data_IF_843568501330
#
_entry.id   IF_843568501330
#
_cell.length_a   1.000
_cell.length_b   1.000
_cell.length_c   1.000
_cell.angle_alpha   90.00
_cell.angle_beta   90.00
_cell.angle_gamma   90.00
#
_symmetry.space_group_name_H-M   'P 1'
#
loop_
_entity.id
_entity.type
_entity.pdbx_description
1 polymer ?
#
# COMPACT_ATOMS: atom_id res chain seq x y z
N UNK A 1 -53.90 -67.41 8.88
CA UNK A 1 -54.87 -66.56 9.58
C UNK A 1 -54.58 -66.04 10.59
N UNK A 2 -53.53 -64.48 10.07
CA UNK A 2 -54.16 -63.58 11.45
C UNK A 2 -53.57 -62.39 10.89
N UNK A 3 -54.46 -61.21 10.82
CA UNK A 3 -54.44 -60.02 10.34
C UNK A 3 -53.91 -59.20 11.19
N UNK A 4 -53.02 -58.30 10.47
CA UNK A 4 -53.06 -56.84 10.81
C UNK A 4 -52.76 -56.28 12.06
N UNK A 5 -51.64 -55.83 12.24
CA UNK A 5 -50.72 -54.63 12.48
C UNK A 5 -51.98 -53.06 12.84
N UNK A 6 -51.40 -52.83 13.63
CA UNK A 6 -51.42 -50.95 13.85
C UNK A 6 -52.54 -50.28 14.43
N UNK A 7 -51.90 -49.96 15.82
CA UNK A 7 -52.31 -48.80 17.00
C UNK A 7 -51.91 -47.85 16.32
N UNK A 8 -52.93 -46.94 15.83
CA UNK A 8 -53.09 -45.40 16.02
C UNK A 8 -53.22 -45.19 17.02
N UNK A 9 -52.04 -44.40 17.18
CA UNK A 9 -51.84 -43.31 18.32
C UNK A 9 -51.27 -42.03 17.48
N UNK A 10 -52.25 -40.89 17.70
CA UNK A 10 -51.53 -39.38 18.04
C UNK A 10 -50.14 -39.17 16.88
N UNK A 11 -50.60 -38.93 16.11
CA UNK A 11 -49.51 -37.84 15.23
C UNK A 11 -49.85 -36.55 15.49
N UNK A 12 -48.91 -35.97 17.07
CA UNK A 12 -48.79 -34.67 17.26
C UNK A 12 -47.37 -34.42 16.58
N UNK A 13 -47.24 -33.34 15.44
CA UNK A 13 -45.63 -32.40 15.46
C UNK A 13 -45.89 -32.51 13.40
N UNK A 14 -45.89 -31.00 13.35
CA UNK A 14 -44.57 -30.23 13.31
C UNK A 14 -44.40 -28.77 13.58
N UNK A 15 -43.84 -28.25 14.07
CA UNK A 15 -43.87 -26.66 14.52
C UNK A 15 -42.91 -26.23 13.12
N UNK A 16 -43.87 -24.80 12.73
CA UNK A 16 -43.45 -23.77 11.54
C UNK A 16 -41.94 -23.77 11.37
N UNK A 17 -40.82 -24.24 10.95
CA UNK A 17 -40.08 -23.26 10.77
C UNK A 17 -39.22 -22.09 10.28
N UNK A 18 -38.89 -21.02 10.45
CA UNK A 18 -39.22 -20.22 9.30
C UNK A 18 -37.27 -19.97 8.43
N UNK A 19 -37.98 -20.24 7.19
CA UNK A 19 -36.73 -20.23 6.35
C UNK A 19 -35.67 -18.80 6.38
N UNK A 20 -34.71 -18.91 6.48
CA UNK A 20 -34.05 -18.38 6.68
C UNK A 20 -33.19 -17.87 5.56
N UNK A 21 -33.81 -16.92 4.51
CA UNK A 21 -33.25 -16.15 2.87
C UNK A 21 -32.25 -15.70 3.39
N UNK A 22 -30.68 -15.95 3.01
CA UNK A 22 -29.33 -15.66 3.09
C UNK A 22 -29.52 -14.41 1.59
N UNK A 23 -29.75 -13.17 2.15
CA UNK A 23 -29.50 -12.44 0.93
C UNK A 23 -27.95 -12.37 0.49
N UNK A 24 -27.87 -13.45 -0.50
CA UNK A 24 -26.19 -13.43 -1.01
C UNK A 24 -26.05 -11.87 -1.82
N UNK A 25 -25.61 -10.96 -1.19
CA UNK A 25 -24.38 -9.77 -1.34
C UNK A 25 -24.30 -10.10 -2.91
N UNK A 26 -24.81 -9.73 -4.25
CA UNK A 26 -23.66 -9.35 -4.82
C UNK A 26 -22.50 -8.78 -5.32
N UNK A 27 -21.74 -9.19 -4.77
CA UNK A 27 -20.28 -9.01 -5.12
C UNK A 27 -20.04 -8.35 -6.30
N UNK A 28 -19.67 -7.35 -6.92
CA UNK A 28 -19.05 -6.44 -7.98
C UNK A 28 -18.10 -7.26 -8.58
N UNK A 29 -18.49 -7.05 -10.18
CA UNK A 29 -17.60 -7.81 -10.97
C UNK A 29 -16.03 -7.40 -11.07
N UNK A 30 -15.79 -6.16 -10.63
CA UNK A 30 -14.29 -5.50 -10.63
C UNK A 30 -13.55 -6.45 -9.11
N UNK A 31 -14.79 -6.54 -7.85
CA UNK A 31 -14.15 -7.48 -6.72
C UNK A 31 -13.58 -8.59 -6.94
N UNK A 32 -13.76 -9.42 -8.09
CA UNK A 32 -13.67 -10.74 -8.56
C UNK A 32 -12.73 -10.73 -9.13
N UNK A 33 -12.62 -9.55 -9.93
CA UNK A 33 -11.21 -9.33 -10.98
C UNK A 33 -10.21 -9.33 -10.32
N UNK A 34 -10.09 -8.06 -8.91
CA UNK A 34 -9.03 -7.87 -8.42
C UNK A 34 -8.31 -9.03 -7.50
N UNK A 35 -9.45 -9.61 -6.93
CA UNK A 35 -9.30 -10.80 -6.12
C UNK A 35 -8.64 -11.93 -6.86
N UNK A 36 -8.64 -11.90 -8.29
CA UNK A 36 -8.22 -13.15 -9.10
C UNK A 36 -6.80 -12.41 -9.61
N UNK A 37 -6.74 -10.97 -9.70
CA UNK A 37 -5.44 -10.65 -9.84
C UNK A 37 -4.36 -10.48 -8.74
N UNK A 38 -4.98 -10.26 -7.92
CA UNK A 38 -3.98 -10.27 -6.33
C UNK A 38 -3.72 -11.49 -6.19
N UNK A 39 -4.98 -12.81 -5.78
CA UNK A 39 -4.12 -14.78 -5.88
C UNK A 39 -3.08 -14.90 -6.53
N UNK A 40 -3.53 -14.10 -8.19
CA UNK A 40 -2.60 -14.74 -8.79
C UNK A 40 -1.31 -14.44 -8.77
N UNK A 41 -1.05 -12.45 -8.32
CA UNK A 41 0.36 -11.74 -7.94
C UNK A 41 0.66 -12.60 -6.67
N UNK A 42 0.20 -12.93 -5.65
CA UNK A 42 0.53 -13.76 -4.55
C UNK A 42 1.12 -15.11 -5.01
N UNK A 43 0.52 -15.62 -5.53
CA UNK A 43 0.87 -17.10 -6.51
C UNK A 43 2.35 -17.01 -7.00
N UNK A 44 2.87 -15.81 -7.51
CA UNK A 44 4.13 -15.78 -8.10
C UNK A 44 5.07 -15.87 -6.77
N UNK A 45 5.36 -17.10 -6.70
CA UNK A 45 6.78 -17.40 -5.88
C UNK A 45 7.81 -16.45 -6.43
N UNK A 46 7.95 -15.05 -5.89
CA UNK A 46 8.76 -14.20 -6.13
C UNK A 46 10.33 -14.31 -5.63
N UNK A 47 10.98 -13.90 -6.73
CA UNK A 47 12.80 -14.49 -6.11
C UNK A 47 12.47 -13.27 -5.54
N UNK A 48 13.89 -13.87 -4.02
CA UNK A 48 14.43 -12.70 -3.20
C UNK A 48 14.62 -11.37 -3.85
N UNK A 49 15.55 -11.20 -4.98
CA UNK A 49 15.61 -9.77 -5.34
C UNK A 49 14.57 -9.11 -6.01
N UNK A 50 13.34 -10.32 -6.78
CA UNK A 50 12.60 -9.16 -6.76
C UNK A 50 11.50 -8.81 -5.87
N UNK A 51 11.40 -9.43 -5.14
CA UNK A 51 10.84 -8.64 -3.79
C UNK A 51 11.39 -7.81 -3.02
N UNK A 52 12.98 -7.70 -3.00
CA UNK A 52 14.05 -6.38 -2.24
C UNK A 52 13.54 -5.23 -3.76
N UNK A 53 13.69 -5.48 -4.73
CA UNK A 53 12.88 -4.62 -5.89
C UNK A 53 12.04 -3.56 -5.56
N UNK A 54 11.04 -4.43 -5.10
CA UNK A 54 9.72 -4.00 -5.09
C UNK A 54 9.50 -3.08 -3.66
N UNK A 55 9.92 -3.51 -2.69
CA UNK A 55 10.12 -2.72 -1.32
C UNK A 55 10.73 -1.64 -1.60
N UNK A 56 11.88 -1.44 -2.19
CA UNK A 56 12.77 -0.25 -2.91
C UNK A 56 11.86 0.78 -3.23
N UNK A 57 11.42 0.42 -4.67
CA UNK A 57 10.51 1.18 -5.31
C UNK A 57 9.56 1.29 -4.52
N UNK A 58 8.80 0.71 -3.46
CA UNK A 58 7.79 1.28 -2.53
C UNK A 58 8.23 2.33 -1.80
N UNK A 59 9.22 1.98 -1.09
CA UNK A 59 9.79 2.60 0.38
C UNK A 59 10.10 4.04 -0.47
N UNK A 60 10.57 4.32 -1.99
CA UNK A 60 10.81 5.42 -2.16
C UNK A 60 9.67 6.49 -2.96
N UNK A 61 8.91 6.07 -3.28
CA UNK A 61 7.74 6.30 -3.32
C UNK A 61 6.63 6.79 -2.44
N UNK A 62 6.61 6.44 -1.43
CA UNK A 62 6.38 6.34 0.00
C UNK A 62 6.54 7.71 0.60
N UNK A 63 8.02 8.38 0.13
CA UNK A 63 8.83 9.02 0.83
C UNK A 63 8.35 10.50 -0.04
N UNK A 64 7.44 10.30 -1.09
CA UNK A 64 7.06 11.87 -1.65
C UNK A 64 5.69 12.21 -1.09
N UNK A 65 5.37 13.41 -0.91
CA UNK A 65 3.48 13.94 -1.15
C UNK A 65 2.53 13.35 -1.71
N UNK A 66 2.33 12.36 -2.46
CA UNK A 66 1.74 12.01 -3.18
C UNK A 66 0.58 11.13 -2.15
N UNK A 67 0.00 11.85 -1.71
CA UNK A 67 -1.19 11.25 -1.12
C UNK A 67 -2.36 10.37 -1.98
N UNK A 68 -2.35 9.20 -1.43
CA UNK A 68 -2.73 8.12 -2.18
C UNK A 68 -2.32 7.81 -3.82
N UNK A 69 -1.58 8.30 -4.39
CA UNK A 69 -1.10 8.23 -5.62
C UNK A 69 0.31 8.00 -5.55
N UNK A 70 0.99 7.91 -4.56
CA UNK A 70 2.30 7.50 -4.24
C UNK A 70 2.29 5.71 -4.27
N UNK A 71 0.91 5.34 -3.99
CA UNK A 71 0.56 3.79 -4.21
C UNK A 71 1.02 3.03 -5.99
N UNK A 72 0.56 4.13 -6.57
CA UNK A 72 0.68 3.99 -8.49
C UNK A 72 2.20 4.18 -8.73
N UNK A 73 2.48 5.04 -7.66
CA UNK A 73 3.81 5.59 -8.57
C UNK A 73 5.10 4.81 -7.80
N UNK A 74 4.66 3.95 -6.55
CA UNK A 74 5.29 2.48 -6.23
C UNK A 74 5.47 1.03 -6.97
N UNK A 75 3.89 0.93 -7.54
CA UNK A 75 4.05 -0.10 -8.56
C UNK A 75 3.85 -0.11 -9.77
N UNK A 76 4.57 1.46 -10.07
CA UNK A 76 4.96 1.51 -11.33
C UNK A 76 6.28 1.68 -11.58
N UNK A 77 6.92 2.03 -10.96
CA UNK A 77 8.39 1.72 -10.70
C UNK A 77 9.08 0.58 -10.75
N UNK A 78 7.78 -0.53 -9.93
CA UNK A 78 8.22 -1.61 -9.35
C UNK A 78 8.20 -2.58 -10.79
N UNK A 79 7.20 -2.17 -12.15
CA UNK A 79 6.94 -2.79 -12.85
C UNK A 79 8.33 -2.51 -13.83
N UNK A 80 8.67 -1.37 -14.03
CA UNK A 80 10.09 -0.64 -14.50
C UNK A 80 10.96 -1.70 -14.31
N UNK A 81 11.49 -1.94 -12.75
CA UNK A 81 12.56 -2.48 -12.31
C UNK A 81 12.20 -4.04 -12.60
N UNK A 82 11.32 -4.86 -13.14
CA UNK A 82 10.82 -5.55 -12.56
C UNK A 82 10.58 -6.65 -10.96
N UNK A 83 10.30 -5.65 -10.67
CA UNK A 83 10.25 -5.97 -8.82
C UNK A 83 8.65 -6.78 -8.76
N UNK A 84 8.39 -7.30 -7.69
CA UNK A 84 7.18 -7.55 -7.00
C UNK A 84 6.27 -6.35 -6.60
N UNK A 85 5.12 -6.10 -7.42
CA UNK A 85 3.98 -4.96 -7.40
C UNK A 85 3.13 -5.40 -6.03
N UNK A 86 3.20 -6.26 -5.33
CA UNK A 86 2.65 -6.25 -3.98
C UNK A 86 3.63 -5.77 -3.19
N UNK A 87 4.61 -6.19 -2.90
CA UNK A 87 5.53 -5.59 -1.65
C UNK A 87 6.42 -4.24 -1.94
N UNK A 88 5.89 -3.75 -3.22
CA UNK A 88 5.81 -2.09 -3.62
C UNK A 88 5.02 -1.15 -3.27
N UNK A 89 3.52 -2.18 -3.32
CA UNK A 89 2.57 -1.23 -2.61
C UNK A 89 2.52 -1.33 -1.44
N UNK A 90 3.10 -2.08 -0.31
CA UNK A 90 3.12 -2.10 1.09
C UNK A 90 4.62 -1.29 0.91
N UNK A 91 5.43 -1.26 0.48
CA UNK A 91 6.62 -0.54 1.01
C UNK A 91 6.18 1.20 0.90
N UNK A 92 5.28 1.54 -0.36
CA UNK A 92 4.58 2.57 0.09
C UNK A 92 3.75 2.99 1.48
N UNK A 93 3.51 1.99 2.19
CA UNK A 93 2.82 2.40 3.63
C UNK A 93 3.51 2.81 4.43
N UNK A 94 4.87 2.64 4.14
CA UNK A 94 5.67 2.82 5.66
C UNK A 94 6.06 4.01 6.26
N UNK A 95 5.29 5.05 5.28
CA UNK A 95 5.19 6.53 6.41
C UNK A 95 3.54 5.97 6.37
N UNK A 96 3.24 6.10 7.62
CA UNK A 96 1.92 6.40 8.39
C UNK A 96 1.05 8.13 8.23
N UNK A 97 0.40 7.91 8.30
CA UNK A 97 -0.49 9.72 8.56
C UNK A 97 0.29 10.59 9.72
N UNK A 98 0.40 9.83 10.53
CA UNK A 98 1.22 10.37 11.79
C UNK A 98 2.58 10.63 11.73
N UNK A 99 3.65 10.03 10.74
CA UNK A 99 5.01 10.13 10.41
C UNK A 99 4.70 10.95 9.19
N UNK A 100 3.93 11.29 8.43
CA UNK A 100 4.27 12.13 7.23
C UNK A 100 4.87 13.31 7.48
N UNK A 101 3.97 14.36 8.55
CA UNK A 101 4.68 15.62 9.05
C UNK A 101 6.37 15.73 9.02
N UNK A 102 7.25 14.80 10.21
CA UNK A 102 8.21 14.79 10.35
C UNK A 102 8.86 14.59 9.54
N UNK A 103 8.29 13.75 8.14
CA UNK A 103 9.78 13.26 7.07
C UNK A 103 9.28 14.24 6.48
N UNK A 104 8.16 14.82 6.09
CA UNK A 104 8.42 16.24 4.87
C UNK A 104 8.66 16.96 5.18
N UNK A 105 9.27 17.49 6.74
CA UNK A 105 10.13 18.49 7.38
C UNK A 105 11.47 18.19 6.54
N UNK A 106 11.63 17.03 7.28
CA UNK A 106 13.34 16.25 7.27
C UNK A 106 13.45 16.91 5.66
N UNK A 107 12.44 15.98 4.55
CA UNK A 107 12.88 16.21 3.48
C UNK A 107 12.91 17.61 3.13
N UNK A 108 12.18 18.50 3.30
CA UNK A 108 12.78 19.72 2.85
C UNK A 108 13.38 20.79 3.31
N UNK A 109 13.81 20.30 5.15
CA UNK A 109 15.72 20.71 5.50
C UNK A 109 16.93 20.10 4.57
N UNK A 110 16.31 18.74 4.42
CA UNK A 110 17.63 18.58 2.93
C UNK A 110 17.44 18.98 1.78
N UNK A 111 16.20 19.61 1.00
CA UNK A 111 15.97 20.43 0.15
C UNK A 111 16.73 21.58 0.34
N UNK A 112 16.31 22.32 1.02
CA UNK A 112 16.65 23.69 1.45
C UNK A 112 18.28 23.40 1.89
N UNK A 113 19.16 22.70 2.53
CA UNK A 113 19.59 22.32 2.01
C UNK A 113 20.78 22.15 1.06
N UNK A 114 20.08 21.75 0.12
CA UNK A 114 20.86 20.99 -1.58
C UNK A 114 20.51 22.50 -2.45
N UNK A 115 19.67 23.21 -2.12
CA UNK A 115 19.41 24.32 -2.86
C UNK A 115 19.59 25.33 -2.26
N UNK A 116 20.28 26.03 -1.36
CA UNK A 116 21.25 27.01 -0.73
C UNK A 116 19.90 27.78 -0.26
N UNK A 117 18.93 27.39 -0.13
CA UNK A 117 17.42 28.25 0.18
C UNK A 117 17.19 28.12 1.18
N UNK A 118 17.69 28.96 2.49
CA UNK A 118 17.53 28.80 3.76
C UNK A 118 16.29 30.05 3.69
N UNK A 119 16.64 30.82 3.32
CA UNK A 119 15.99 32.08 2.82
C UNK A 119 14.21 32.13 1.79
N UNK A 120 13.72 30.95 2.19
CA UNK A 120 12.69 31.05 1.44
C UNK A 120 11.46 32.56 1.87
N UNK A 121 11.40 32.92 1.41
CA UNK A 121 10.93 34.45 1.79
C UNK A 121 9.98 34.31 2.41
N UNK A 122 10.01 34.77 4.25
CA UNK A 122 9.20 34.64 5.25
C UNK A 122 8.08 35.85 4.68
N UNK A 123 8.37 37.20 3.86
CA UNK A 123 7.66 37.58 3.32
C UNK A 123 6.83 37.73 2.28
N UNK A 124 5.84 36.85 2.23
CA UNK A 124 5.23 36.55 0.96
C UNK A 124 4.12 37.56 1.01
N UNK A 125 3.62 38.34 0.05
CA UNK A 125 2.29 38.92 0.07
C UNK A 125 1.22 37.83 -0.69
N UNK A 126 0.39 37.75 1.00
CA UNK A 126 -1.16 36.87 0.59
C UNK A 126 -1.74 37.05 -0.27
N UNK A 127 -1.94 38.57 -0.46
CA UNK A 127 -3.03 39.29 -1.14
C UNK A 127 -2.51 38.96 -3.20
N UNK A 128 -1.55 38.97 -3.52
CA UNK A 128 -1.10 38.35 -4.46
C UNK A 128 -1.00 36.98 -4.81
N UNK A 129 -1.76 36.52 -5.91
CA UNK A 129 -1.96 35.33 -5.94
C UNK A 129 -0.61 35.10 -7.06
N UNK A 130 0.15 35.62 -7.91
CA UNK A 130 1.31 35.31 -8.30
C UNK A 130 2.48 35.17 -7.48
N UNK A 131 2.95 35.96 -6.59
CA UNK A 131 3.70 35.81 -5.20
C UNK A 131 3.18 34.80 -4.59
N UNK A 132 2.05 33.73 -4.24
CA UNK A 132 1.58 33.06 -3.55
C UNK A 132 1.73 31.69 -4.71
N UNK A 133 1.86 31.56 -5.82
CA UNK A 133 2.30 30.76 -7.14
C UNK A 133 3.96 30.42 -7.00
N UNK A 134 4.41 31.55 -7.06
CA UNK A 134 5.39 31.31 -6.88
C UNK A 134 6.50 30.75 -5.59
N UNK A 135 5.92 31.40 -4.18
CA UNK A 135 5.75 30.37 -3.18
C UNK A 135 5.65 28.94 -2.97
N UNK A 136 4.55 28.69 -3.35
CA UNK A 136 4.09 27.41 -3.66
C UNK A 136 4.58 26.14 -4.37
N UNK A 137 5.41 27.13 -6.00
CA UNK A 137 6.08 26.28 -6.64
C UNK A 137 7.55 25.82 -5.88
N UNK A 138 8.36 26.98 -5.04
CA UNK A 138 9.13 27.46 -4.60
C UNK A 138 9.65 25.90 -3.29
N UNK A 139 8.59 25.99 -2.67
CA UNK A 139 8.08 25.22 -1.91
C UNK A 139 8.57 23.39 -2.09
N UNK A 140 7.26 23.23 -3.37
CA UNK A 140 7.18 22.08 -4.13
C UNK A 140 8.47 21.47 -4.31
N UNK A 141 9.56 22.41 -5.40
CA UNK A 141 10.59 21.93 -6.00
C UNK A 141 11.80 21.52 -4.78
N UNK A 142 11.27 22.26 -3.72
CA UNK A 142 12.18 22.00 -2.54
C UNK A 142 11.96 21.06 -1.70
N UNK A 143 10.96 20.48 -1.70
CA UNK A 143 10.30 19.59 -1.30
C UNK A 143 10.76 18.51 -1.97
N UNK A 144 10.03 18.27 -3.30
CA UNK A 144 10.34 17.23 -4.14
C UNK A 144 11.97 16.72 -4.32
N UNK A 145 12.70 18.17 -4.28
CA UNK A 145 14.34 17.53 -4.19
C UNK A 145 14.82 16.94 -3.06
N UNK A 146 14.06 17.34 -1.94
CA UNK A 146 14.65 16.68 -0.90
C UNK A 146 14.09 15.05 -1.00
N UNK A 147 12.80 14.68 -0.99
CA UNK A 147 12.06 13.33 -1.47
C UNK A 147 12.94 12.56 -2.35
N UNK A 148 13.80 13.11 -3.49
CA UNK A 148 14.32 12.28 -3.81
C UNK A 148 15.54 12.01 -3.34
N UNK A 149 16.39 12.77 -2.84
CA UNK A 149 17.71 12.33 -2.03
C UNK A 149 17.03 11.63 -0.99
N UNK A 150 16.83 11.91 -0.23
CA UNK A 150 16.31 10.92 0.97
C UNK A 150 15.19 9.46 0.55
N UNK A 151 14.05 9.66 -0.29
CA UNK A 151 13.83 8.68 -1.30
C UNK A 151 14.93 7.81 -1.66
N UNK A 152 15.55 8.02 -2.46
CA UNK A 152 16.91 7.33 -2.91
C UNK A 152 17.67 6.75 -2.09
N UNK A 153 18.13 7.27 -0.77
CA UNK A 153 18.64 6.34 0.29
C UNK A 153 17.83 5.29 1.05
N UNK A 154 16.55 5.60 0.91
CA UNK A 154 15.72 5.04 1.53
C UNK A 154 15.64 3.41 0.86
N UNK A 155 15.50 3.77 -0.08
CA UNK A 155 15.13 2.87 -1.54
C UNK A 155 16.74 2.55 -0.99
N UNK A 156 17.85 2.40 -1.24
CA UNK A 156 18.90 1.41 -1.40
C UNK A 156 18.88 1.22 -0.22
N UNK A 157 18.48 1.47 1.07
CA UNK A 157 18.53 0.90 2.64
C UNK A 157 17.81 -0.42 2.66
N UNK A 158 16.04 -0.07 1.56
CA UNK A 158 15.14 -1.40 2.25
C UNK A 158 15.65 -2.12 0.83
N UNK A 159 16.40 -2.05 -0.31
CA UNK A 159 16.57 -3.17 -1.44
C UNK A 159 17.81 -3.87 -0.54
N UNK A 160 18.97 -3.62 0.35
CA UNK A 160 19.74 -4.18 1.02
C UNK A 160 19.07 -4.91 1.79
N UNK A 161 18.11 -4.65 3.09
CA UNK A 161 17.38 -4.94 4.07
C UNK A 161 16.50 -6.19 3.25
N UNK A 162 15.62 -6.02 2.42
CA UNK A 162 15.23 -7.08 1.64
C UNK A 162 15.78 -8.31 1.12
N UNK A 163 17.00 -8.00 0.37
CA UNK A 163 18.58 -9.43 0.34
C UNK A 163 18.61 -9.64 1.48
N UNK A 164 18.84 -9.20 2.60
CA UNK A 164 19.35 -9.52 3.86
C UNK A 164 18.15 -10.53 4.44
N UNK A 165 17.10 -9.86 4.26
CA UNK A 165 15.91 -10.62 6.06
C UNK A 165 14.97 -11.70 5.25
N UNK A 166 14.93 -11.20 4.04
CA UNK A 166 14.24 -12.07 3.06
C UNK A 166 14.50 -14.05 3.16
N UNK A 167 15.91 -14.11 2.73
CA UNK A 167 16.56 -15.46 2.85
C UNK A 167 16.46 -16.10 4.43
N UNK A 168 16.33 -15.33 5.30
CA UNK A 168 16.55 -15.67 6.40
C UNK A 168 15.42 -16.09 7.04
N UNK A 169 14.32 -15.48 6.99
CA UNK A 169 12.70 -15.66 6.91
C UNK A 169 12.65 -17.14 6.40
N UNK A 170 12.79 -17.30 5.17
CA UNK A 170 12.81 -18.20 3.96
C UNK A 170 13.27 -19.71 4.28
N UNK A 171 14.70 -19.56 5.13
CA UNK A 171 15.59 -20.54 5.96
C UNK A 171 14.84 -21.00 7.33
N UNK A 172 13.99 -20.44 7.86
CA UNK A 172 13.10 -20.72 9.56
C UNK A 172 11.94 -21.38 8.95
N UNK A 173 11.06 -21.72 7.82
CA UNK A 173 10.01 -22.00 7.31
C UNK A 173 10.60 -23.71 6.78
N UNK A 174 11.91 -24.20 6.84
CA UNK A 174 12.16 -25.21 6.34
C UNK A 174 12.52 -26.39 7.63
N UNK A 175 13.07 -25.42 8.64
CA UNK A 175 13.20 -26.37 9.89
C UNK A 175 11.88 -26.43 10.77
#
# INVERSE_FOLDING_TARGET
MRNNIVITHLAASQPMQPTYYLSKKRQPWWRRKLRYLYLRIIRLRSTTPAIARGLATGVFAGLFPFFGAQTILGIFLAVLVRGNKLTAAVGTWISNPLTYVPIYLFNFKVGQRLLGTYDLSTDVDWTSSAELLQAGQAFAVTLLLGCTVVGAIAAILAYCLGLWLIPRLRNQSKS
#
